data_IF_827847360267
#
_entry.id   IF_827847360267
#
_cell.length_a   1.000
_cell.length_b   1.000
_cell.length_c   1.000
_cell.angle_alpha   90.00
_cell.angle_beta   90.00
_cell.angle_gamma   90.00
#
_symmetry.space_group_name_H-M   'P 1'
#
loop_
_entity.id
_entity.type
_entity.pdbx_description
1 polymer ?
#
# COMPACT_ATOMS: atom_id res chain seq x y z
N UNK A 1 -18.84 2.40 6.47
CA UNK A 1 -17.92 2.89 5.68
C UNK A 1 -18.26 4.30 5.46
N UNK A 2 -19.88 4.70 4.88
CA UNK A 2 -19.78 5.95 4.08
C UNK A 2 -19.94 6.87 5.30
N UNK A 3 -19.96 6.71 6.46
CA UNK A 3 -19.75 7.96 7.25
C UNK A 3 -18.05 8.39 7.54
N UNK A 4 -17.61 7.40 7.83
CA UNK A 4 -16.23 7.83 7.60
C UNK A 4 -15.31 8.90 7.11
N UNK A 5 -15.52 8.91 5.82
CA UNK A 5 -15.24 9.86 4.99
C UNK A 5 -16.09 10.89 4.26
N UNK A 6 -16.86 10.81 5.21
CA UNK A 6 -18.28 11.77 4.40
C UNK A 6 -17.67 13.48 4.41
N UNK A 7 -16.77 14.13 5.21
CA UNK A 7 -16.54 15.03 5.27
C UNK A 7 -15.31 15.39 4.04
N UNK A 8 -14.82 14.46 4.34
CA UNK A 8 -13.31 14.58 3.07
C UNK A 8 -13.49 14.33 1.69
N UNK A 9 -14.79 13.37 1.08
CA UNK A 9 -15.61 13.21 0.61
C UNK A 9 -16.09 14.66 -0.32
N UNK A 10 -17.06 15.09 0.56
CA UNK A 10 -17.65 16.26 0.64
C UNK A 10 -16.72 17.51 0.36
N UNK A 11 -16.17 17.49 0.82
CA UNK A 11 -15.05 18.86 0.67
C UNK A 11 -13.89 18.85 -0.90
N UNK A 12 -13.93 17.15 -1.20
CA UNK A 12 -13.22 17.46 -2.42
C UNK A 12 -14.41 17.54 -3.59
N UNK A 13 -15.54 16.95 -3.49
CA UNK A 13 -16.68 16.90 -4.05
C UNK A 13 -16.92 18.56 -4.03
N UNK A 14 -17.13 19.11 -3.61
CA UNK A 14 -17.07 20.91 -3.17
C UNK A 14 -16.20 21.95 -4.28
N UNK A 15 -14.80 21.29 -3.41
CA UNK A 15 -13.56 21.74 -4.40
C UNK A 15 -13.19 21.47 -6.28
N UNK A 16 -13.74 19.95 -6.43
CA UNK A 16 -13.40 19.89 -7.57
C UNK A 16 -14.88 19.94 -8.32
N UNK A 17 -15.60 19.95 -8.26
CA UNK A 17 -17.24 19.21 -8.79
C UNK A 17 -17.80 20.58 -8.76
N UNK A 18 -17.95 20.87 -7.07
CA UNK A 18 -19.19 22.30 -7.41
C UNK A 18 -18.46 23.65 -7.35
N UNK A 19 -17.17 23.61 -7.01
CA UNK A 19 -16.61 24.78 -7.92
C UNK A 19 -17.67 25.96 -8.45
N UNK A 20 -17.80 27.13 -8.20
CA UNK A 20 -18.69 28.14 -9.78
C UNK A 20 -17.74 27.31 -10.74
N UNK A 21 -16.51 28.02 -10.60
CA UNK A 21 -16.15 28.01 -12.25
C UNK A 21 -16.21 27.11 -13.01
N UNK A 22 -16.64 26.03 -11.74
CA UNK A 22 -16.09 24.38 -12.33
C UNK A 22 -17.60 24.29 -13.23
N UNK A 23 -18.22 24.43 -12.07
CA UNK A 23 -19.70 23.99 -12.81
C UNK A 23 -20.07 24.83 -13.61
N UNK A 24 -20.14 26.22 -13.70
CA UNK A 24 -20.55 26.88 -14.50
C UNK A 24 -19.66 26.87 -16.11
N UNK A 25 -19.26 26.40 -15.56
CA UNK A 25 -17.76 26.63 -17.23
C UNK A 25 -18.43 24.95 -18.00
N UNK A 26 -18.88 23.80 -16.99
CA UNK A 26 -19.76 22.95 -17.83
C UNK A 26 -20.87 23.11 -18.23
N UNK A 27 -22.00 24.04 -18.03
CA UNK A 27 -23.25 24.19 -18.14
C UNK A 27 -23.29 25.67 -19.33
N UNK A 28 -22.57 26.58 -19.08
CA UNK A 28 -22.98 27.69 -20.07
C UNK A 28 -21.47 27.86 -20.82
N UNK A 29 -21.61 28.57 -21.67
CA UNK A 29 -20.34 28.75 -22.60
C UNK A 29 -19.82 30.02 -22.26
N UNK A 30 -18.66 30.22 -22.07
CA UNK A 30 -17.52 31.57 -21.46
C UNK A 30 -18.03 31.99 -19.91
N UNK A 31 -18.37 30.92 -19.28
CA UNK A 31 -18.64 30.99 -17.17
C UNK A 31 -17.29 30.56 -16.98
N UNK A 32 -16.04 29.81 -17.56
CA UNK A 32 -15.20 29.19 -16.92
C UNK A 32 -14.75 28.17 -17.75
N UNK A 33 -13.35 28.24 -17.50
CA UNK A 33 -12.77 27.03 -17.83
C UNK A 33 -12.81 25.47 -17.08
N UNK A 34 -13.80 24.37 -17.30
CA UNK A 34 -13.86 23.12 -16.47
C UNK A 34 -12.47 22.54 -16.37
N UNK A 35 -11.98 22.04 -15.59
CA UNK A 35 -10.87 21.50 -15.50
C UNK A 35 -11.16 20.02 -15.25
N UNK A 36 -11.00 18.92 -16.09
CA UNK A 36 -11.15 17.22 -15.98
C UNK A 36 -9.81 16.99 -15.15
N UNK A 37 -9.91 16.51 -13.45
CA UNK A 37 -8.94 16.09 -13.26
C UNK A 37 -8.57 14.76 -13.76
N UNK A 38 -9.34 13.96 -14.09
CA UNK A 38 -8.98 12.81 -14.99
C UNK A 38 -8.53 12.92 -16.60
N UNK A 39 -8.29 14.13 -16.81
CA UNK A 39 -8.13 14.03 -18.22
C UNK A 39 -7.09 15.59 -18.17
N UNK A 40 -6.12 15.20 -17.59
CA UNK A 40 -4.78 16.53 -17.43
C UNK A 40 -3.61 16.42 -18.02
N UNK A 41 -3.14 17.40 -19.02
CA UNK A 41 -1.89 16.68 -20.04
C UNK A 41 -0.88 17.92 -19.03
N UNK A 42 -0.23 17.45 -18.07
CA UNK A 42 0.77 18.03 -17.50
C UNK A 42 2.20 17.48 -17.94
N UNK A 43 3.04 18.56 -18.11
CA UNK A 43 4.85 17.89 -18.55
C UNK A 43 5.17 18.43 -17.12
N UNK A 44 6.87 17.96 -16.67
CA UNK A 44 7.59 18.12 -15.69
C UNK A 44 8.43 18.92 -16.55
N UNK A 45 9.45 19.66 -16.60
CA UNK A 45 10.39 20.31 -17.06
C UNK A 45 11.55 20.02 -16.29
N UNK A 46 12.68 18.92 -17.60
CA UNK A 46 13.82 18.38 -16.61
C UNK A 46 14.64 19.81 -16.60
N UNK A 47 15.37 20.08 -15.72
CA UNK A 47 16.51 20.88 -15.51
C UNK A 47 17.65 20.43 -16.79
N UNK A 48 17.94 21.20 -17.40
CA UNK A 48 19.06 20.63 -18.72
C UNK A 48 20.06 19.72 -18.54
N UNK A 49 20.60 18.90 -19.14
CA UNK A 49 21.81 17.87 -18.71
C UNK A 49 22.98 18.96 -18.62
N UNK A 50 23.90 18.97 -17.30
CA UNK A 50 25.11 19.64 -17.25
C UNK A 50 25.94 19.34 -18.67
N UNK A 51 26.55 20.21 -19.33
CA UNK A 51 27.21 19.81 -21.08
C UNK A 51 28.64 19.02 -20.25
N UNK A 52 28.76 19.18 -18.38
CA UNK A 52 29.85 18.13 -18.49
C UNK A 52 29.51 17.54 -16.83
N UNK A 53 28.48 16.36 -17.85
CA UNK A 53 28.21 15.36 -17.17
C UNK A 53 29.42 14.32 -16.37
N UNK A 54 30.01 14.19 -15.78
CA UNK A 54 30.94 12.95 -15.29
C UNK A 54 30.48 11.99 -15.32
N UNK A 55 29.16 11.41 -15.42
CA UNK A 55 28.99 9.94 -15.55
C UNK A 55 28.03 9.94 -16.64
N UNK A 56 28.14 10.75 -17.95
CA UNK A 56 28.18 10.44 -19.57
C UNK A 56 29.74 9.47 -19.96
N UNK A 57 30.43 9.04 -19.65
CA UNK A 57 31.22 7.83 -19.99
C UNK A 57 31.30 6.42 -19.31
N UNK A 58 30.25 6.05 -19.48
CA UNK A 58 30.01 4.13 -19.17
C UNK A 58 29.01 3.40 -20.06
N UNK A 59 29.08 3.82 -21.09
CA UNK A 59 28.50 3.06 -22.18
C UNK A 59 29.46 1.90 -22.39
N UNK A 60 30.52 1.46 -21.40
CA UNK A 60 31.28 0.23 -21.49
C UNK A 60 30.67 -0.43 -20.60
N UNK A 61 29.01 -0.86 -21.05
CA UNK A 61 28.59 -2.33 -20.84
C UNK A 61 29.57 -3.53 -20.78
N UNK A 62 30.91 -3.36 -20.24
CA UNK A 62 31.89 -4.68 -20.55
C UNK A 62 33.26 -4.29 -19.97
N UNK A 63 33.44 -3.21 -19.04
CA UNK A 63 34.11 -3.37 -18.19
C UNK A 63 33.83 -4.60 -16.89
N UNK A 64 34.75 -5.61 -17.14
CA UNK A 64 34.20 -6.88 -16.64
C UNK A 64 33.92 -6.08 -15.32
N UNK A 65 32.90 -6.32 -14.54
CA UNK A 65 32.20 -6.77 -12.83
C UNK A 65 33.73 -7.65 -12.65
N UNK A 66 34.61 -7.82 -12.43
CA UNK A 66 35.36 -8.09 -11.06
C UNK A 66 35.04 -7.92 -9.96
N UNK A 67 34.42 -8.61 -9.63
CA UNK A 67 33.88 -8.72 -8.07
C UNK A 67 35.40 -9.11 -7.67
N UNK A 68 35.83 -7.51 -6.86
CA UNK A 68 36.98 -7.66 -6.36
C UNK A 68 36.75 -8.55 -5.24
N UNK A 69 37.30 -9.46 -4.95
CA UNK A 69 37.09 -10.74 -4.08
C UNK A 69 38.02 -9.96 -2.90
N UNK A 70 37.06 -9.93 -1.94
CA UNK A 70 37.49 -8.98 -0.46
C UNK A 70 36.47 -7.81 -0.53
N UNK A 71 35.35 -7.18 -1.35
CA UNK A 71 34.71 -5.82 -0.83
C UNK A 71 33.74 -6.58 -0.26
N UNK A 72 33.10 -5.35 0.67
CA UNK A 72 31.80 -6.21 1.97
C UNK A 72 30.26 -6.11 1.53
N UNK A 73 29.93 -6.93 1.24
CA UNK A 73 28.47 -7.05 0.43
C UNK A 73 27.69 -6.15 1.41
N UNK A 74 26.86 -4.95 0.73
CA UNK A 74 25.88 -4.22 1.35
C UNK A 74 24.81 -4.96 1.18
N UNK A 75 23.94 -5.17 2.74
CA UNK A 75 23.03 -5.90 2.57
C UNK A 75 21.45 -5.17 2.61
N UNK A 76 20.62 -4.80 1.87
CA UNK A 76 18.99 -3.76 2.47
C UNK A 76 18.27 -4.97 2.84
N UNK A 77 17.49 -4.78 3.95
CA UNK A 77 16.22 -5.61 3.53
C UNK A 77 14.65 -4.50 3.13
N UNK A 78 14.29 -4.79 2.51
CA UNK A 78 13.04 -4.10 2.10
C UNK A 78 11.91 -5.25 2.82
N UNK A 79 11.08 -4.19 3.36
CA UNK A 79 9.43 -4.76 4.45
C UNK A 79 8.48 -4.00 3.37
N UNK A 80 7.09 -4.48 3.06
CA UNK A 80 6.39 -3.41 2.50
C UNK A 80 4.94 -4.51 2.99
N UNK A 81 3.74 -3.87 2.85
CA UNK A 81 2.73 -4.76 3.03
C UNK A 81 2.28 -5.08 4.33
N UNK A 82 2.79 -5.08 5.41
CA UNK A 82 2.79 -5.68 6.44
C UNK A 82 1.14 -5.92 7.02
N UNK A 83 0.60 -5.43 6.98
CA UNK A 83 -0.85 -5.35 7.45
C UNK A 83 -1.47 -6.32 8.65
N UNK A 84 -1.03 -6.03 9.31
CA UNK A 84 -1.19 -6.38 10.41
C UNK A 84 -2.39 -6.10 11.00
N UNK A 85 -3.35 -7.10 11.30
CA UNK A 85 -5.30 -6.89 12.05
C UNK A 85 -4.97 -7.30 13.44
N UNK A 86 -5.13 -6.07 14.26
CA UNK A 86 -4.81 -6.29 15.80
C UNK A 86 -6.49 -6.77 16.52
N UNK A 87 -7.40 -6.99 15.53
CA UNK A 87 -8.47 -8.32 15.50
C UNK A 87 -8.61 -9.42 15.41
N UNK A 88 -7.60 -9.44 14.72
CA UNK A 88 -7.37 -11.03 13.97
C UNK A 88 -7.30 -12.24 15.18
N UNK A 89 -8.38 -13.24 14.77
CA UNK A 89 -9.09 -13.96 15.66
C UNK A 89 -8.64 -15.45 15.33
N UNK A 90 -7.72 -16.58 16.14
CA UNK A 90 -7.63 -17.86 15.64
C UNK A 90 -8.84 -18.50 15.51
N UNK A 91 -9.33 -19.74 14.65
CA UNK A 91 -10.29 -19.80 14.66
C UNK A 91 -11.98 -18.90 14.00
N UNK A 92 -11.44 -18.27 14.24
CA UNK A 92 -13.19 -16.60 13.43
C UNK A 92 -12.70 -17.53 12.00
N UNK A 93 -14.29 -17.14 11.84
CA UNK A 93 -14.41 -17.52 9.83
C UNK A 93 -13.71 -16.24 9.14
N UNK A 94 -12.71 -17.35 8.49
CA UNK A 94 -11.59 -16.67 7.49
C UNK A 94 -12.99 -16.26 5.92
N UNK A 95 -14.12 -16.96 5.69
CA UNK A 95 -14.37 -17.12 4.51
C UNK A 95 -15.72 -15.83 4.65
N UNK A 96 -15.66 -14.70 5.40
CA UNK A 96 -16.81 -13.69 5.56
C UNK A 96 -17.30 -13.19 3.99
N UNK A 97 -18.47 -12.39 4.40
CA UNK A 97 -19.22 -11.29 3.53
C UNK A 97 -18.23 -9.92 3.27
N UNK A 98 -17.90 -9.71 4.56
CA UNK A 98 -17.24 -8.42 4.59
C UNK A 98 -15.97 -8.15 3.94
N UNK A 99 -15.30 -7.03 3.79
CA UNK A 99 -13.72 -6.77 2.55
C UNK A 99 -12.84 -7.09 3.67
N UNK A 100 -12.89 -7.42 5.17
CA UNK A 100 -11.60 -8.56 5.76
C UNK A 100 -12.11 -9.02 6.93
N UNK A 101 -11.78 -10.31 6.83
CA UNK A 101 -12.51 -11.41 7.50
C UNK A 101 -11.24 -11.89 8.87
N UNK A 102 -11.37 -12.62 9.71
CA UNK A 102 -10.46 -13.64 10.78
C UNK A 102 -10.90 -12.54 12.01
N UNK A 103 -11.28 -12.12 12.07
CA UNK A 103 -12.15 -11.19 13.44
C UNK A 103 -13.51 -11.87 14.16
N UNK A 104 -13.33 -11.58 15.05
CA UNK A 104 -14.56 -12.20 15.95
C UNK A 104 -16.00 -11.95 15.75
N UNK A 105 -16.40 -10.84 14.83
CA UNK A 105 -17.25 -10.90 14.16
C UNK A 105 -17.85 -11.33 12.82
N UNK A 106 -16.74 -12.17 12.30
CA UNK A 106 -16.70 -12.93 10.79
C UNK A 106 -17.89 -13.48 10.64
N UNK A 107 -18.76 -13.54 10.20
CA UNK A 107 -19.73 -14.20 9.09
C UNK A 107 -19.63 -14.98 8.35
N UNK A 108 -20.18 -16.16 8.06
CA UNK A 108 -20.41 -16.70 6.70
C UNK A 108 -21.41 -16.94 5.97
N UNK A 109 -20.70 -16.62 4.12
CA UNK A 109 -21.66 -16.50 3.24
C UNK A 109 -22.76 -17.49 3.02
N UNK A 110 -23.01 -18.50 3.81
CA UNK A 110 -23.57 -19.71 3.09
C UNK A 110 -25.11 -20.12 4.04
N UNK A 111 -25.56 -19.04 4.68
CA UNK A 111 -26.24 -19.58 5.75
C UNK A 111 -27.78 -18.29 5.58
N UNK A 112 -28.62 -19.07 4.81
CA UNK A 112 -29.96 -18.55 4.37
C UNK A 112 -30.71 -18.17 5.96
N UNK A 113 -30.37 -19.06 7.01
CA UNK A 113 -30.81 -19.58 8.31
C UNK A 113 -30.28 -18.66 9.25
N UNK A 114 -31.33 -17.65 10.17
CA UNK A 114 -30.20 -16.68 10.71
C UNK A 114 -29.69 -17.21 12.32
N UNK A 115 -30.56 -18.55 12.39
CA UNK A 115 -30.38 -19.46 13.68
C UNK A 115 -28.77 -20.02 13.24
N UNK A 116 -28.24 -20.38 12.35
CA UNK A 116 -26.98 -20.52 12.37
C UNK A 116 -25.90 -19.46 11.84
N UNK A 117 -26.00 -18.52 12.36
CA UNK A 117 -24.81 -17.31 11.34
C UNK A 117 -23.57 -17.48 12.26
N UNK A 118 -23.71 -18.18 13.34
CA UNK A 118 -22.01 -17.96 14.09
C UNK A 118 -21.60 -19.60 13.71
N UNK A 119 -22.06 -20.24 12.91
CA UNK A 119 -20.55 -21.67 12.18
C UNK A 119 -19.54 -21.09 10.81
N UNK A 120 -18.64 -21.10 12.36
CA UNK A 120 -17.41 -21.65 11.16
C UNK A 120 -17.27 -22.66 10.44
N UNK A 121 -17.28 -22.29 8.75
CA UNK A 121 -17.06 -23.13 8.15
C UNK A 121 -15.05 -23.31 8.02
N UNK A 122 -14.79 -22.15 7.74
CA UNK A 122 -13.38 -22.36 7.52
C UNK A 122 -12.68 -21.02 8.75
N UNK A 123 -12.21 -21.97 9.60
CA UNK A 123 -11.52 -21.48 10.43
C UNK A 123 -10.17 -20.35 10.43
N UNK A 124 -9.87 -19.85 10.66
CA UNK A 124 -8.71 -18.83 10.54
C UNK A 124 -7.62 -20.00 11.45
N UNK A 125 -6.40 -20.02 10.85
CA UNK A 125 -5.07 -20.48 11.23
C UNK A 125 -4.56 -19.63 12.73
N UNK A 126 -3.97 -19.95 13.12
CA UNK A 126 -3.37 -19.48 14.36
C UNK A 126 -1.99 -18.51 13.78
N UNK A 127 -1.33 -18.80 12.89
CA UNK A 127 -0.11 -17.60 12.22
C UNK A 127 -0.45 -16.67 10.86
N UNK A 128 -2.21 -16.56 10.83
CA UNK A 128 -2.72 -16.35 9.03
C UNK A 128 -3.49 -16.82 8.54
N UNK A 129 -4.02 -16.82 7.98
CA UNK A 129 -4.82 -17.49 6.85
C UNK A 129 -5.19 -16.89 5.18
N UNK A 130 -4.83 -17.78 4.66
CA UNK A 130 -5.02 -17.43 2.92
C UNK A 130 -6.24 -17.34 2.92
N UNK A 131 -6.80 -15.50 2.23
CA UNK A 131 -8.03 -15.75 2.28
C UNK A 131 -8.25 -13.72 2.57
N UNK A 132 -9.64 -13.52 2.97
CA UNK A 132 -9.64 -11.97 3.20
C UNK A 132 -9.19 -11.65 4.69
N UNK A 133 -8.28 -11.55 4.62
CA UNK A 133 -7.69 -11.57 6.62
C UNK A 133 -6.18 -10.77 6.11
N UNK A 134 -6.11 -10.26 6.91
CA UNK A 134 -4.67 -9.57 7.61
C UNK A 134 -4.00 -10.30 8.44
N UNK A 135 -2.91 -9.96 8.67
CA UNK A 135 -2.31 -11.07 9.28
C UNK A 135 -2.42 -10.69 11.01
N UNK A 136 -1.98 -11.79 11.75
CA UNK A 136 -2.13 -11.59 13.19
C UNK A 136 -0.56 -10.84 13.61
N UNK A 137 -0.59 -9.42 14.58
CA UNK A 137 0.51 -9.12 15.02
C UNK A 137 1.62 -9.93 15.59
N UNK A 138 1.46 -11.19 15.94
CA UNK A 138 2.29 -11.73 16.67
C UNK A 138 3.15 -12.79 15.41
N UNK A 139 2.54 -12.72 13.90
CA UNK A 139 3.18 -13.36 13.02
C UNK A 139 4.19 -12.54 12.16
N UNK A 140 4.37 -11.01 12.55
CA UNK A 140 4.94 -9.78 11.86
C UNK A 140 5.94 -10.04 13.03
N UNK A 141 5.83 -10.09 14.50
CA UNK A 141 6.63 -10.40 15.33
C UNK A 141 7.66 -11.60 15.29
N UNK A 142 6.90 -12.45 15.04
CA UNK A 142 7.86 -14.20 14.53
C UNK A 142 8.94 -13.58 13.39
N UNK A 143 8.38 -12.88 12.27
CA UNK A 143 9.21 -12.37 10.93
C UNK A 143 10.01 -11.86 11.57
N UNK A 144 10.23 -10.87 12.00
CA UNK A 144 11.10 -9.73 13.01
C UNK A 144 12.08 -10.44 13.62
N UNK A 145 11.76 -10.95 14.43
CA UNK A 145 12.64 -12.17 15.63
C UNK A 145 13.59 -13.17 14.63
N UNK A 146 13.00 -13.75 13.42
CA UNK A 146 13.44 -14.84 12.09
C UNK A 146 14.69 -13.70 11.92
N UNK A 147 14.27 -12.40 11.14
CA UNK A 147 15.00 -11.91 10.45
C UNK A 147 16.97 -11.17 11.13
N UNK A 148 16.14 -11.10 12.68
CA UNK A 148 17.26 -10.35 13.30
C UNK A 148 18.06 -11.85 13.78
N UNK A 149 17.89 -12.83 13.58
CA UNK A 149 18.51 -14.02 14.05
C UNK A 149 19.70 -14.98 12.61
N UNK A 150 18.89 -14.75 11.77
CA UNK A 150 19.29 -15.21 10.89
C UNK A 150 19.76 -14.62 9.60
N UNK A 151 19.48 -13.04 9.61
CA UNK A 151 20.00 -12.31 8.53
C UNK A 151 20.88 -10.76 8.98
N UNK A 152 21.83 -11.30 8.01
CA UNK A 152 22.86 -10.00 8.35
C UNK A 152 22.34 -8.56 7.54
N UNK A 153 21.54 -7.88 7.98
CA UNK A 153 21.01 -6.56 7.64
C UNK A 153 22.36 -5.09 7.59
N UNK A 154 22.70 -4.75 6.87
CA UNK A 154 23.43 -3.52 6.87
C UNK A 154 22.99 -2.16 6.65
N UNK A 155 22.82 -1.43 7.86
CA UNK A 155 22.30 -0.05 8.27
C UNK A 155 23.28 1.08 7.96
N UNK A 156 22.99 1.89 6.99
CA UNK A 156 23.93 2.83 6.87
C UNK A 156 24.01 4.06 7.83
N UNK A 157 24.65 3.91 9.25
CA UNK A 157 24.87 4.73 10.38
C UNK A 157 24.47 6.34 10.06
N UNK A 158 24.21 6.94 8.79
CA UNK A 158 24.15 8.19 8.92
C UNK A 158 22.98 9.42 8.69
N UNK A 159 22.41 9.53 9.72
CA UNK A 159 21.80 10.93 9.44
C UNK A 159 22.67 11.80 10.87
N UNK A 160 23.70 12.57 10.60
CA UNK A 160 23.80 13.79 11.67
C UNK A 160 22.80 14.66 10.92
N UNK A 161 22.10 15.25 11.19
CA UNK A 161 21.31 16.35 11.23
C UNK A 161 22.12 17.66 11.87
#
# INVERSE_FOLDING_TARGET
MTSQFRAQFLYVVERLIFAPEQLCGMLMNDCGTPHNPFNSNWTIPLTPKPKNNPYEKSDTASAGFTTKQGKSTFRVLQLSDLHFDTFYQPGAESSCLDPICCQADSTNMHQKNPKTRNHIIKPAGYWGTIGKCDVPYWTIENMLKHINQTEKVSFKKELKI
#
